data_IF_769739464533
#
_entry.id   IF_769739464533
#
_cell.length_a   1.000
_cell.length_b   1.000
_cell.length_c   1.000
_cell.angle_alpha   90.00
_cell.angle_beta   90.00
_cell.angle_gamma   90.00
#
_symmetry.space_group_name_H-M   'P 1'
#
loop_
_entity.id
_entity.type
_entity.pdbx_description
1 polymer ?
#
# COMPACT_ATOMS: atom_id res chain seq x y z
N UNK A 1 -21.66 -7.87 -18.60
CA UNK A 1 -23.20 -7.88 -18.43
C UNK A 1 -24.04 -7.05 -18.52
N UNK A 2 -23.93 -5.81 -17.91
CA UNK A 2 -25.18 -4.15 -18.38
C UNK A 2 -25.28 -4.23 -20.25
N UNK A 3 -24.11 -4.44 -20.45
CA UNK A 3 -23.94 -3.90 -22.50
C UNK A 3 -24.67 -5.01 -22.94
N UNK A 4 -24.52 -6.48 -22.43
CA UNK A 4 -24.52 -7.74 -22.71
C UNK A 4 -25.73 -7.76 -22.93
N UNK A 5 -26.80 -7.20 -22.40
CA UNK A 5 -28.24 -7.25 -22.06
C UNK A 5 -28.91 -5.74 -22.75
N UNK A 6 -28.02 -5.23 -23.25
CA UNK A 6 -28.85 -3.67 -24.51
C UNK A 6 -29.13 -2.87 -23.25
N UNK A 7 -28.37 -2.78 -21.71
CA UNK A 7 -29.03 -1.70 -21.17
C UNK A 7 -28.43 -0.91 -20.91
N UNK A 8 -28.68 0.68 -21.23
CA UNK A 8 -27.95 1.49 -21.40
C UNK A 8 -27.19 2.36 -20.43
N UNK A 9 -26.21 2.62 -20.30
CA UNK A 9 -25.15 2.70 -18.52
C UNK A 9 -25.10 3.94 -19.01
N UNK A 10 -24.88 4.67 -17.88
CA UNK A 10 -23.77 6.23 -17.87
C UNK A 10 -22.82 5.62 -16.32
N UNK A 11 -21.38 6.43 -16.60
CA UNK A 11 -20.56 6.94 -15.84
C UNK A 11 -20.61 7.82 -14.73
N UNK A 12 -20.68 7.73 -13.63
CA UNK A 12 -21.05 9.03 -12.58
C UNK A 12 -19.17 8.97 -11.61
N UNK A 13 -18.64 10.25 -11.63
CA UNK A 13 -17.08 9.87 -11.56
C UNK A 13 -17.48 10.75 -9.90
N UNK A 14 -16.69 10.06 -8.96
CA UNK A 14 -16.23 10.87 -7.52
C UNK A 14 -14.84 10.74 -7.14
N UNK A 15 -14.47 11.26 -6.42
CA UNK A 15 -13.37 10.69 -5.67
C UNK A 15 -12.76 9.68 -5.48
N UNK A 16 -11.05 9.40 -5.34
CA UNK A 16 -10.58 7.84 -5.19
C UNK A 16 -8.95 7.99 -5.07
N UNK A 17 -8.72 6.81 -4.40
CA UNK A 17 -7.56 6.62 -3.48
C UNK A 17 -6.47 7.21 -4.60
N UNK A 18 -6.86 6.76 -5.44
CA UNK A 18 -5.43 6.92 -6.89
C UNK A 18 -4.87 8.29 -6.69
N UNK A 19 -6.28 9.46 -6.72
CA UNK A 19 -6.11 10.89 -6.45
C UNK A 19 -6.10 11.58 -5.07
N UNK A 20 -6.50 10.93 -4.51
CA UNK A 20 -6.30 11.10 -2.96
C UNK A 20 -4.69 11.12 -2.16
N UNK A 21 -4.24 10.20 -3.06
CA UNK A 21 -3.10 10.11 -2.72
C UNK A 21 -2.04 10.83 -2.77
N UNK A 22 -1.94 11.78 -3.24
CA UNK A 22 -1.21 13.08 -3.75
C UNK A 22 -1.65 14.03 -2.36
N UNK A 23 -2.37 13.99 -1.26
CA UNK A 23 -2.02 14.10 0.03
C UNK A 23 -0.80 14.14 0.59
N UNK A 24 -0.18 13.00 0.50
CA UNK A 24 1.59 12.49 0.77
C UNK A 24 2.19 13.59 0.24
N UNK A 25 1.90 15.00 -0.32
CA UNK A 25 2.44 15.27 -1.16
C UNK A 25 3.48 14.74 -2.26
N UNK A 26 3.26 13.79 -2.43
CA UNK A 26 4.08 13.31 -3.67
C UNK A 26 3.50 13.91 -4.95
N UNK A 27 3.85 13.78 -6.19
CA UNK A 27 3.58 14.37 -7.41
C UNK A 27 2.50 13.21 -7.95
N UNK A 28 1.84 13.15 -8.50
CA UNK A 28 1.08 12.00 -8.87
C UNK A 28 1.37 11.75 -10.45
N UNK A 29 1.94 12.65 -11.03
CA UNK A 29 3.00 12.30 -12.50
C UNK A 29 3.75 11.39 -12.62
N UNK A 30 4.32 11.35 -10.64
CA UNK A 30 5.69 10.62 -10.55
C UNK A 30 5.17 8.92 -10.42
N UNK A 31 3.99 8.71 -10.15
CA UNK A 31 3.86 7.79 -9.90
C UNK A 31 3.62 6.28 -11.15
N UNK A 32 3.96 5.83 -10.83
CA UNK A 32 4.12 4.16 -12.09
C UNK A 32 3.01 3.75 -11.66
N UNK A 33 3.16 1.96 -12.05
CA UNK A 33 2.06 1.33 -11.98
C UNK A 33 1.30 1.07 -10.88
N UNK A 34 0.48 1.11 -10.62
CA UNK A 34 -0.34 0.65 -9.00
C UNK A 34 -0.17 -0.50 -8.75
N UNK A 35 0.10 -0.84 -7.75
CA UNK A 35 -0.14 -2.39 -7.30
C UNK A 35 -1.22 -2.73 -6.14
N UNK A 36 -1.27 -4.30 -6.25
CA UNK A 36 -2.13 -4.82 -5.12
C UNK A 36 -1.52 -5.99 -4.08
N UNK A 37 -1.12 -5.81 -2.85
CA UNK A 37 -0.84 -6.44 -2.16
C UNK A 37 -1.61 -7.05 -1.32
N UNK A 38 -1.94 -8.73 -1.72
CA UNK A 38 -2.64 -9.45 -1.15
C UNK A 38 -2.34 -9.66 0.70
N UNK A 39 -3.56 -10.23 0.89
CA UNK A 39 -3.30 -11.17 2.24
C UNK A 39 -2.55 -12.81 1.74
N UNK A 40 -1.14 -12.85 2.57
CA UNK A 40 -0.32 -13.85 2.62
C UNK A 40 -1.45 -15.06 3.26
N UNK A 41 -1.48 -16.44 2.92
CA UNK A 41 -1.88 -17.31 3.88
C UNK A 41 -0.52 -18.55 3.98
N UNK A 42 -0.60 -19.66 4.69
CA UNK A 42 0.00 -20.52 4.82
C UNK A 42 0.63 -21.14 3.47
N UNK A 43 -0.06 -21.54 2.42
CA UNK A 43 -0.23 -22.37 1.25
C UNK A 43 -0.16 -21.32 0.05
N UNK A 44 -0.20 -20.10 0.35
CA UNK A 44 -0.24 -19.26 -0.82
C UNK A 44 0.27 -17.69 -0.63
N UNK A 45 1.59 -17.38 -0.84
CA UNK A 45 2.34 -15.84 -0.81
C UNK A 45 2.77 -15.42 -2.09
N UNK A 46 1.77 -14.67 -2.90
CA UNK A 46 2.16 -14.70 -4.50
C UNK A 46 3.21 -12.77 -3.93
N UNK A 47 4.20 -13.22 -4.81
CA UNK A 47 5.18 -12.08 -4.65
C UNK A 47 5.65 -11.68 -5.72
N UNK A 48 4.21 -11.26 -6.89
CA UNK A 48 4.31 -10.89 -8.00
C UNK A 48 4.24 -9.05 -7.84
N UNK A 49 3.89 -8.64 -6.89
CA UNK A 49 3.41 -7.17 -6.58
C UNK A 49 5.18 -6.54 -6.20
N UNK A 50 5.92 -7.50 -5.99
CA UNK A 50 7.26 -7.25 -5.44
C UNK A 50 8.14 -7.18 -7.53
N UNK A 51 7.52 -7.79 -8.07
CA UNK A 51 7.93 -7.15 -9.89
C UNK A 51 8.01 -6.11 -9.99
N UNK A 52 6.70 -5.84 -9.82
CA UNK A 52 6.39 -3.99 -10.08
C UNK A 52 6.45 -3.15 -9.35
N UNK A 53 6.92 -3.48 -8.29
CA UNK A 53 7.91 -2.49 -7.25
C UNK A 53 9.17 -2.07 -7.53
N UNK A 54 10.15 -3.55 -8.39
CA UNK A 54 11.22 -3.29 -9.10
C UNK A 54 11.48 -2.42 -10.22
N UNK A 55 9.91 -3.39 -10.90
CA UNK A 55 10.26 -2.57 -12.62
C UNK A 55 9.90 -0.70 -12.16
N UNK A 56 8.96 -0.37 -11.05
CA UNK A 56 8.73 1.03 -11.19
C UNK A 56 9.85 2.00 -10.35
N UNK A 57 10.34 1.17 -9.31
CA UNK A 57 11.71 1.46 -8.48
C UNK A 57 13.15 1.82 -9.78
N UNK A 58 12.92 1.07 -10.54
CA UNK A 58 14.15 0.89 -11.56
C UNK A 58 13.79 1.92 -12.68
N UNK A 59 13.13 2.69 -12.78
CA UNK A 59 12.08 3.64 -13.75
C UNK A 59 11.93 4.77 -13.04
N UNK A 60 13.01 5.28 -11.69
CA UNK A 60 12.28 6.28 -11.19
C UNK A 60 10.98 6.65 -10.61
N UNK A 61 10.23 5.65 -10.22
CA UNK A 61 8.59 6.31 -10.08
C UNK A 61 8.20 5.71 -8.96
N UNK A 62 6.76 6.28 -8.10
CA UNK A 62 6.64 6.02 -6.60
C UNK A 62 5.66 4.60 -7.18
N UNK A 63 5.71 3.91 -5.95
CA UNK A 63 3.94 3.16 -6.65
C UNK A 63 3.12 3.16 -5.43
N UNK A 64 1.96 3.36 -5.78
CA UNK A 64 0.90 3.59 -5.04
C UNK A 64 0.52 1.90 -5.06
N UNK A 65 0.19 1.45 -3.83
CA UNK A 65 0.19 -0.02 -2.98
C UNK A 65 -1.40 0.28 -2.43
N UNK A 66 -2.21 -0.99 -3.33
CA UNK A 66 -3.76 -0.78 -3.08
C UNK A 66 -3.82 -1.95 -1.57
N UNK A 67 -3.71 -2.09 -0.56
CA UNK A 67 -4.28 -3.19 0.38
C UNK A 67 -5.25 -4.16 0.59
N UNK A 68 -4.96 -5.63 0.74
CA UNK A 68 -6.17 -6.41 0.27
C UNK A 68 -7.27 -6.13 0.95
N UNK A 69 -8.83 -6.53 0.92
CA UNK A 69 -10.12 -5.90 1.42
C UNK A 69 -10.42 -7.63 1.74
N UNK A 70 -11.27 -8.34 2.32
CA UNK A 70 -11.65 -9.42 2.60
C UNK A 70 -13.40 -9.46 3.31
N UNK A 71 -13.72 -9.31 2.35
CA UNK A 71 -15.15 -9.02 2.82
C UNK A 71 -16.27 -10.06 2.46
N UNK A 72 -16.42 -10.34 3.41
CA UNK A 72 -18.16 -11.75 3.70
C UNK A 72 -17.18 -12.92 2.93
N UNK A 73 -16.04 -13.12 3.05
CA UNK A 73 -15.71 -14.71 3.32
C UNK A 73 -16.37 -15.67 4.02
N UNK A 74 -16.49 -16.91 3.20
CA UNK A 74 -17.15 -17.67 3.86
C UNK A 74 -16.69 -18.42 4.67
N UNK A 75 -17.41 -18.77 6.14
CA UNK A 75 -16.60 -20.06 6.66
C UNK A 75 -16.44 -21.58 5.76
N UNK A 76 -15.36 -21.59 5.52
CA UNK A 76 -15.57 -23.08 4.85
C UNK A 76 -15.74 -24.24 5.84
N UNK A 77 -15.82 -24.18 6.65
CA UNK A 77 -15.74 -25.54 8.57
C UNK A 77 -17.34 -25.65 8.39
N UNK A 78 -17.66 -24.23 9.05
CA UNK A 78 -18.93 -23.93 9.33
C UNK A 78 -19.88 -24.33 7.95
N UNK A 79 -19.28 -23.38 6.80
CA UNK A 79 -20.32 -24.28 5.59
C UNK A 79 -20.28 -25.94 5.73
N UNK A 80 -19.17 -26.60 5.40
CA UNK A 80 -19.04 -27.95 5.56
C UNK A 80 -20.45 -28.93 6.58
N UNK A 81 -20.33 -27.88 7.83
CA UNK A 81 -21.22 -28.16 8.70
C UNK A 81 -22.90 -27.51 8.09
N UNK A 82 -23.16 -27.30 7.07
CA UNK A 82 -24.57 -26.72 6.85
C UNK A 82 -25.00 -26.02 6.63
N UNK A 83 -23.48 -24.73 7.67
CA UNK A 83 -24.42 -23.19 8.04
C UNK A 83 -23.88 -22.13 7.38
N UNK A 84 -24.63 -20.88 6.81
CA UNK A 84 -24.20 -20.63 6.05
C UNK A 84 -23.32 -19.32 7.11
N UNK A 85 -21.83 -19.01 7.17
CA UNK A 85 -21.70 -18.06 7.83
C UNK A 85 -20.45 -17.37 7.46
N UNK A 86 -20.50 -15.93 7.54
CA UNK A 86 -19.12 -15.08 6.82
C UNK A 86 -18.27 -14.86 8.13
N UNK A 87 -16.73 -14.75 7.64
CA UNK A 87 -16.04 -14.03 8.34
C UNK A 87 -16.12 -12.66 8.89
N UNK A 88 -16.14 -11.76 9.96
CA UNK A 88 -15.39 -10.65 9.86
C UNK A 88 -14.99 -10.01 8.79
N UNK A 89 -15.20 -8.97 8.23
CA UNK A 89 -14.19 -7.92 7.50
C UNK A 89 -12.89 -7.43 7.87
N UNK A 90 -11.73 -8.34 7.25
CA UNK A 90 -10.60 -8.15 7.14
C UNK A 90 -10.53 -6.88 6.07
N UNK A 91 -9.32 -5.91 6.88
CA UNK A 91 -8.64 -4.82 5.70
C UNK A 91 -7.32 -5.00 6.22
N UNK A 92 -6.30 -4.79 5.02
CA UNK A 92 -4.80 -5.29 5.42
C UNK A 92 -4.35 -3.67 5.97
N UNK A 93 -2.95 -4.18 6.98
CA UNK A 93 -2.95 -2.77 7.26
C UNK A 93 -1.58 -2.56 6.84
N UNK A 94 -1.05 -1.05 7.51
CA UNK A 94 0.23 -0.60 6.68
C UNK A 94 1.55 -1.64 6.84
N UNK A 95 1.21 -2.34 8.12
CA UNK A 95 1.80 -3.09 9.21
C UNK A 95 2.26 -4.41 8.41
N UNK A 96 0.84 -4.79 8.48
CA UNK A 96 0.96 -5.90 7.51
C UNK A 96 1.66 -6.44 5.82
N UNK A 97 1.26 -5.54 5.34
CA UNK A 97 2.19 -4.65 3.89
C UNK A 97 3.21 -4.88 3.85
N UNK A 98 4.00 -4.46 4.76
CA UNK A 98 5.52 -3.77 5.26
C UNK A 98 6.11 -5.35 5.48
N UNK A 99 4.94 -6.20 6.31
CA UNK A 99 5.68 -7.50 6.91
C UNK A 99 5.71 -8.55 6.14
N UNK A 100 4.73 -8.62 5.22
CA UNK A 100 4.62 -9.30 3.94
C UNK A 100 5.79 -8.48 2.94
N UNK A 101 5.94 -7.66 2.70
CA UNK A 101 7.25 -7.13 1.36
C UNK A 101 8.61 -7.64 2.32
N UNK A 102 8.53 -7.26 3.52
CA UNK A 102 9.98 -7.13 4.32
C UNK A 102 10.49 -8.94 4.25
N UNK A 103 8.99 -9.83 4.19
CA UNK A 103 9.23 -11.51 4.21
C UNK A 103 9.64 -11.81 3.12
N UNK A 104 9.51 -11.01 1.86
CA UNK A 104 9.37 -11.30 0.40
C UNK A 104 10.74 -10.94 -0.10
N UNK A 105 11.24 -9.86 1.06
CA UNK A 105 13.44 -9.60 0.29
C UNK A 105 14.05 -10.71 0.45
N UNK A 106 14.38 -11.42 1.29
CA UNK A 106 15.04 -12.84 1.18
C UNK A 106 15.22 -13.38 -0.04
N UNK A 107 13.84 -13.81 -0.63
CA UNK A 107 13.54 -14.94 -1.69
C UNK A 107 14.22 -14.28 -3.05
N UNK A 108 14.88 -13.03 -2.76
CA UNK A 108 15.16 -12.13 -4.13
C UNK A 108 16.76 -11.80 -4.25
N UNK A 109 17.30 -12.19 -4.94
CA UNK A 109 18.69 -12.00 -5.62
C UNK A 109 18.82 -10.50 -5.68
N UNK A 110 18.29 -9.65 -5.73
CA UNK A 110 18.56 -8.74 -6.36
C UNK A 110 19.12 -7.67 -5.72
N UNK A 111 19.36 -6.38 -6.27
CA UNK A 111 19.77 -4.65 -5.62
C UNK A 111 18.81 -4.07 -4.81
N UNK A 112 17.68 -4.89 -4.76
CA UNK A 112 16.73 -4.78 -3.98
C UNK A 112 16.56 -4.09 -2.20
N UNK A 113 17.98 -4.77 -1.78
CA UNK A 113 18.45 -4.27 -0.37
C UNK A 113 18.44 -3.11 -0.26
N UNK A 114 18.34 -2.22 -1.28
CA UNK A 114 17.88 -0.74 -1.44
C UNK A 114 16.51 -0.23 -0.20
N UNK A 115 15.28 -1.24 -0.71
CA UNK A 115 13.88 -1.26 0.20
C UNK A 115 13.76 -0.86 1.30
N UNK A 116 15.13 -1.16 2.15
CA UNK A 116 15.17 -1.29 3.90
C UNK A 116 15.23 0.03 4.31
N UNK A 117 16.12 0.60 3.39
CA UNK A 117 16.63 2.21 3.97
C UNK A 117 15.62 3.10 2.48
N UNK A 118 14.39 2.75 1.51
CA UNK A 118 13.70 3.43 0.80
C UNK A 118 12.41 3.96 1.80
N UNK A 119 12.88 5.47 1.36
CA UNK A 119 11.38 6.43 1.53
C UNK A 119 10.02 5.74 1.74
N UNK A 120 9.26 4.99 2.49
CA UNK A 120 7.86 5.14 2.11
C UNK A 120 6.67 5.09 2.81
N UNK A 121 5.84 5.23 2.62
CA UNK A 121 4.46 6.25 2.75
C UNK A 121 3.29 5.49 3.57
N UNK A 122 2.97 4.96 4.78
CA UNK A 122 1.56 4.83 4.94
C UNK A 122 0.70 5.49 5.13
N UNK A 123 -0.89 5.41 4.76
CA UNK A 123 -1.78 6.32 4.48
C UNK A 123 -2.76 5.05 5.75
N UNK A 124 -3.56 6.35 6.08
CA UNK A 124 -4.75 5.78 6.60
C UNK A 124 -6.18 6.97 6.50
N UNK A 125 -7.31 6.53 6.34
CA UNK A 125 -8.37 7.30 6.20
C UNK A 125 -8.35 8.59 4.94
N UNK A 126 -7.75 8.51 3.92
CA UNK A 126 -7.62 9.38 3.09
C UNK A 126 -9.30 10.06 2.88
N UNK A 127 -9.01 11.08 3.12
CA UNK A 127 -10.18 11.99 2.63
C UNK A 127 -11.53 12.08 4.19
N UNK A 128 -10.65 11.68 5.34
CA UNK A 128 -11.47 11.41 6.58
C UNK A 128 -11.11 12.90 7.45
N UNK A 129 -11.94 13.41 8.84
CA UNK A 129 -11.32 14.36 9.51
C UNK A 129 -9.99 13.40 10.26
N UNK A 130 -10.02 12.07 10.29
CA UNK A 130 -9.16 11.55 11.10
C UNK A 130 -7.93 10.86 10.54
N UNK A 131 -7.93 11.33 9.20
CA UNK A 131 -6.58 10.90 8.21
C UNK A 131 -5.51 10.84 9.25
N UNK A 132 -4.70 10.27 8.36
CA UNK A 132 -3.01 9.24 9.15
C UNK A 132 -2.60 8.98 7.97
N UNK A 133 -1.45 9.70 8.14
CA UNK A 133 -0.23 10.15 6.96
C UNK A 133 1.02 9.86 7.53
N UNK A 134 1.67 9.29 7.29
CA UNK A 134 3.30 8.87 8.20
C UNK A 134 4.24 8.20 6.65
N UNK A 135 5.35 8.56 7.14
CA UNK A 135 6.96 8.41 6.18
C UNK A 135 7.95 8.16 7.11
N UNK A 136 8.48 6.84 6.42
CA UNK A 136 9.93 6.39 7.59
C UNK A 136 9.95 5.17 6.36
N UNK A 137 11.15 4.30 6.86
CA UNK A 137 11.42 3.21 6.22
C UNK A 137 10.51 2.29 6.51
N UNK A 138 10.81 1.03 5.73
CA UNK A 138 9.51 -0.25 5.81
C UNK A 138 9.98 -0.40 7.44
N UNK A 139 11.14 -0.94 8.02
CA UNK A 139 11.23 -1.37 9.03
C UNK A 139 10.08 0.09 10.42
N UNK A 140 10.27 1.01 10.38
CA UNK A 140 9.87 2.17 11.01
C UNK A 140 8.61 2.03 11.00
N UNK A 141 7.92 1.95 9.81
CA UNK A 141 6.56 1.92 9.43
C UNK A 141 5.70 0.75 10.05
N UNK A 142 6.48 -0.52 10.13
CA UNK A 142 5.83 -1.84 10.58
C UNK A 142 5.68 -1.48 11.70
N UNK A 143 6.11 -0.76 12.80
CA UNK A 143 5.89 -0.22 14.26
C UNK A 143 4.63 0.66 14.34
N UNK A 144 4.14 1.36 13.42
CA UNK A 144 3.94 2.54 13.64
C UNK A 144 2.53 2.38 13.38
N UNK A 145 1.66 3.10 14.97
CA UNK A 145 -0.19 2.81 14.56
C UNK A 145 -0.74 4.13 13.65
N UNK A 146 -1.51 3.31 12.72
CA UNK A 146 -2.44 4.22 11.79
C UNK A 146 -3.53 4.13 11.94
N UNK A 147 -3.93 3.77 13.35
CA UNK A 147 -5.77 3.78 13.67
C UNK A 147 -6.54 2.89 12.44
N UNK A 148 -7.53 2.82 12.38
CA UNK A 148 -8.47 1.93 11.61
C UNK A 148 -8.31 2.02 9.98
N UNK A 149 -9.33 0.99 9.67
CA UNK A 149 -9.01 1.10 7.62
C UNK A 149 -10.20 2.13 7.45
N UNK A 150 -9.92 2.86 6.19
CA UNK A 150 -8.69 1.58 5.31
C UNK A 150 -7.62 2.10 4.86
N UNK A 151 -6.29 1.71 4.65
CA UNK A 151 -4.99 2.04 4.88
C UNK A 151 -4.81 1.79 2.79
N UNK A 152 -3.53 2.48 2.81
CA UNK A 152 -2.67 2.34 1.10
C UNK A 152 -1.66 2.75 2.16
N UNK A 153 -0.49 2.18 1.00
CA UNK A 153 0.93 2.26 0.92
C UNK A 153 1.77 2.84 -0.36
N UNK A 154 2.44 3.77 0.23
CA UNK A 154 3.71 3.91 -1.11
C UNK A 154 4.90 3.75 -1.12
N UNK A 155 5.48 2.89 -1.95
CA UNK A 155 7.06 2.91 -1.92
C UNK A 155 7.87 4.28 -3.28
N UNK A 156 8.44 4.93 -2.14
CA UNK A 156 8.40 6.16 -2.82
C UNK A 156 10.26 5.45 -4.12
N UNK A 157 10.06 6.20 -5.57
CA UNK A 157 11.09 6.39 -6.25
C UNK A 157 12.57 6.29 -5.52
N UNK A 158 13.62 6.05 -6.08
CA UNK A 158 15.17 6.50 -5.95
C UNK A 158 15.27 7.68 -5.45
N UNK A 159 14.70 8.52 -6.64
CA UNK A 159 15.19 10.28 -6.14
C UNK A 159 13.98 10.29 -6.08
N UNK A 160 14.03 11.02 -4.69
CA UNK A 160 12.20 12.04 -5.01
C UNK A 160 12.82 13.44 -4.95
N UNK A 161 12.12 14.25 -5.69
CA UNK A 161 12.47 15.27 -5.54
C UNK A 161 12.47 16.83 -4.94
N UNK A 162 12.91 17.23 -4.52
CA UNK A 162 13.35 18.77 -3.35
C UNK A 162 12.25 18.77 -2.61
N UNK A 163 11.07 19.62 -3.26
CA UNK A 163 9.67 20.08 -2.65
C UNK A 163 8.73 18.83 -2.20
N UNK A 164 9.20 17.54 -2.84
CA UNK A 164 8.38 16.35 -2.73
C UNK A 164 8.60 16.30 -1.29
N UNK A 165 10.02 15.97 -1.14
CA UNK A 165 10.43 15.78 0.02
C UNK A 165 10.52 16.63 1.30
N UNK A 166 10.06 17.94 0.93
CA UNK A 166 9.80 19.17 1.63
C UNK A 166 8.24 18.85 2.38
N UNK A 167 7.53 18.67 0.93
CA UNK A 167 6.09 18.26 1.50
C UNK A 167 6.49 16.87 2.46
N UNK A 168 6.96 15.47 2.14
CA UNK A 168 6.95 14.26 2.89
C UNK A 168 7.45 14.73 4.25
N UNK A 169 8.29 15.78 4.92
CA UNK A 169 9.14 16.11 6.38
C UNK A 169 8.05 16.30 7.07
N UNK A 170 6.74 16.47 6.95
CA UNK A 170 5.92 16.88 7.57
C UNK A 170 5.45 15.56 8.51
N UNK A 171 5.56 14.36 7.52
CA UNK A 171 5.07 13.21 8.30
C UNK A 171 5.82 11.93 8.56
N UNK A 172 7.38 12.60 8.53
CA UNK A 172 8.18 11.67 8.86
C UNK A 172 8.11 10.95 10.00
N UNK A 173 8.45 10.10 11.09
CA UNK A 173 8.27 9.78 12.34
C UNK A 173 9.45 10.32 12.82
N UNK A 174 9.01 10.36 14.10
CA UNK A 174 10.08 10.97 14.92
C UNK A 174 11.46 9.88 15.22
N UNK A 175 12.47 10.40 15.33
CA UNK A 175 13.75 9.85 15.64
C UNK A 175 13.28 8.66 14.03
N UNK A 176 13.27 8.96 12.67
CA UNK A 176 13.80 8.17 11.78
C UNK A 176 14.98 8.19 11.14
N UNK A 177 15.82 7.23 10.65
CA UNK A 177 16.82 6.76 10.67
C UNK A 177 17.20 7.58 8.73
N UNK A 178 16.03 7.36 7.90
CA UNK A 178 16.13 7.95 6.65
C UNK A 178 16.53 9.37 6.86
N UNK A 179 16.27 10.10 7.52
CA UNK A 179 17.02 11.23 7.06
C UNK A 179 18.29 11.81 8.15
N UNK A 180 19.03 10.98 8.87
CA UNK A 180 20.60 10.89 9.26
C UNK A 180 21.38 10.97 7.99
N UNK A 181 21.15 10.66 6.94
CA UNK A 181 22.12 10.34 6.24
C UNK A 181 22.32 11.47 4.96
N UNK A 182 21.46 11.87 4.54
CA UNK A 182 21.55 13.39 4.08
C UNK A 182 22.01 14.97 4.36
N UNK A 183 23.68 14.42 5.02
CA UNK A 183 24.24 15.81 5.83
C UNK A 183 25.91 15.66 4.74
#
# INVERSE_FOLDING_TARGET
RAREKGIKTRVIHNASVMGAAGSSGLHLYNFGATVSIPFFTEGWKPTSFMDKLEYNRGGDMHTLCLLDIKVREPDFEAMMKGKEVYLPPRYMTVNQAVEQIIESLPARESEFKILEKTLCIGMARLGHDDQCIKAGTLEELREEEFGGPLHCFIVCAEEVHELELEAVEEFIVEGSSWKTEKK
#
